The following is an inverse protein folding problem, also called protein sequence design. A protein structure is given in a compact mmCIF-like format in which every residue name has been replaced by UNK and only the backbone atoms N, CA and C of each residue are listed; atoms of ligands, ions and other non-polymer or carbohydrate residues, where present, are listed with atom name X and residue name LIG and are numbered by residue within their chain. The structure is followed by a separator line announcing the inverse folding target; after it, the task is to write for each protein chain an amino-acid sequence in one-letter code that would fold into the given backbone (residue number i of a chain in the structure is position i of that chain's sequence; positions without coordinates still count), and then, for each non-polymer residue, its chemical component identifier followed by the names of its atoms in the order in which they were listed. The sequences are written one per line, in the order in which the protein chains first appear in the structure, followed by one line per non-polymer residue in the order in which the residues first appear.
data_IF_152206235047
#
_entry.id   IF_152206235047
#
_cell.length_a   1.000
_cell.length_b   1.000
_cell.length_c   1.000
_cell.angle_alpha   90.00
_cell.angle_beta   90.00
_cell.angle_gamma   90.00
#
_symmetry.space_group_name_H-M   'P 1'
#
loop_
_entity.id
_entity.type
_entity.pdbx_description
1 polymer ?
#
# COMPACT_ATOMS: atom_id res chain seq x y z
N UNK A 1 9.26 9.57 -7.57
CA UNK A 1 10.39 10.42 -7.93
C UNK A 1 9.82 11.71 -8.80
N UNK A 2 9.07 11.44 -9.78
CA UNK A 2 9.23 13.16 -10.42
C UNK A 2 8.23 13.83 -9.57
N UNK A 3 7.02 13.86 -8.99
CA UNK A 3 6.72 14.88 -8.04
C UNK A 3 7.48 15.17 -6.68
N UNK A 4 8.83 14.33 -6.08
CA UNK A 4 9.75 14.97 -5.21
C UNK A 4 10.77 15.38 -6.13
N UNK A 5 11.34 15.12 -7.11
CA UNK A 5 12.54 15.82 -7.55
C UNK A 5 12.30 16.32 -9.10
N UNK A 6 11.59 16.75 -9.27
CA UNK A 6 11.03 17.55 -10.66
C UNK A 6 11.57 16.52 -11.93
N UNK A 7 12.63 17.26 -12.45
CA UNK A 7 13.19 16.39 -13.64
C UNK A 7 13.97 15.64 -13.13
N UNK A 8 13.75 14.12 -13.78
CA UNK A 8 14.43 12.85 -13.98
C UNK A 8 14.66 12.28 -15.34
N UNK A 9 15.57 11.22 -14.91
CA UNK A 9 15.82 10.61 -16.23
C UNK A 9 14.52 9.65 -16.79
N UNK A 10 14.05 9.50 -17.89
CA UNK A 10 12.92 8.59 -18.53
C UNK A 10 13.57 7.91 -18.79
N UNK A 11 13.30 6.04 -18.72
CA UNK A 11 14.02 5.13 -19.56
C UNK A 11 12.27 4.39 -19.67
N UNK A 12 12.02 4.72 -21.38
CA UNK A 12 10.53 4.00 -21.64
C UNK A 12 10.96 2.66 -22.26
N UNK A 13 12.34 2.51 -22.58
CA UNK A 13 12.73 0.99 -23.17
C UNK A 13 13.55 0.24 -22.36
N UNK A 14 13.86 -1.27 -22.63
CA UNK A 14 14.71 -2.10 -21.95
C UNK A 14 16.39 -1.37 -22.40
N UNK A 15 17.19 -1.37 -21.86
CA UNK A 15 18.41 -0.95 -22.26
C UNK A 15 19.57 -2.38 -22.28
N UNK A 16 19.82 -2.39 -23.18
CA UNK A 16 20.44 -3.93 -23.98
C UNK A 16 21.75 -3.42 -23.10
N UNK A 17 22.64 -2.83 -23.47
CA UNK A 17 23.79 -2.54 -22.66
C UNK A 17 24.03 -1.21 -21.60
N UNK A 18 25.13 -1.54 -20.80
CA UNK A 18 25.11 -0.68 -19.51
C UNK A 18 25.42 0.50 -19.92
N UNK A 19 24.81 1.51 -20.02
CA UNK A 19 24.15 3.35 -20.12
C UNK A 19 24.63 4.11 -18.51
N UNK A 20 25.66 5.18 -18.50
CA UNK A 20 25.33 6.00 -17.45
C UNK A 20 25.17 7.38 -18.00
N UNK A 21 24.54 7.72 -19.11
CA UNK A 21 24.90 8.99 -19.82
C UNK A 21 23.01 9.66 -19.88
N UNK A 22 22.43 8.88 -18.75
CA UNK A 22 21.24 9.40 -18.71
C UNK A 22 20.97 10.98 -18.80
N UNK A 23 19.94 11.18 -19.30
CA UNK A 23 19.67 13.09 -19.48
C UNK A 23 18.46 13.00 -18.34
N UNK A 24 18.43 14.08 -17.70
CA UNK A 24 16.77 14.58 -17.14
C UNK A 24 15.44 14.59 -18.31
N UNK A 25 14.34 14.49 -17.95
CA UNK A 25 13.46 14.48 -19.01
C UNK A 25 12.53 15.79 -18.03
N UNK A 26 12.02 16.43 -18.57
CA UNK A 26 11.04 17.69 -18.11
C UNK A 26 10.23 17.46 -17.49
N UNK A 27 9.60 17.84 -16.35
CA UNK A 27 8.94 16.97 -15.25
C UNK A 27 7.30 17.10 -16.17
N UNK A 28 7.08 17.55 -16.89
CA UNK A 28 5.86 17.70 -17.58
C UNK A 28 5.53 17.01 -18.70
N UNK A 29 6.45 15.99 -19.37
CA UNK A 29 6.77 15.39 -20.37
C UNK A 29 6.79 13.59 -19.61
N UNK A 30 7.52 13.80 -18.53
CA UNK A 30 6.85 12.25 -17.41
C UNK A 30 5.89 12.09 -17.12
N UNK A 31 5.20 13.34 -17.04
CA UNK A 31 3.73 13.25 -16.98
C UNK A 31 2.96 13.17 -17.32
N UNK A 32 2.87 13.53 -18.72
CA UNK A 32 2.21 13.32 -19.93
C UNK A 32 2.20 11.94 -20.06
N UNK A 33 3.37 11.28 -20.26
CA UNK A 33 3.52 9.54 -20.04
C UNK A 33 3.14 8.95 -19.68
N UNK A 34 2.87 9.06 -18.17
CA UNK A 34 2.45 8.65 -16.94
C UNK A 34 0.74 8.60 -17.04
N UNK A 35 0.46 9.89 -17.72
CA UNK A 35 -1.00 9.84 -18.17
C UNK A 35 -1.90 9.03 -18.98
N UNK A 36 -0.84 8.82 -20.59
CA UNK A 36 -1.06 8.51 -21.50
C UNK A 36 -0.94 6.77 -20.91
N UNK A 37 -0.35 6.47 -20.40
CA UNK A 37 0.30 5.10 -19.74
C UNK A 37 -1.42 4.72 -19.04
N UNK A 38 -1.47 5.47 -18.32
CA UNK A 38 -2.76 5.05 -17.02
C UNK A 38 -4.13 5.21 -17.69
N UNK A 39 -4.78 5.96 -18.85
CA UNK A 39 -5.27 5.95 -19.67
C UNK A 39 -5.04 4.67 -20.35
N UNK A 40 -4.14 3.93 -21.24
CA UNK A 40 -4.49 2.81 -22.26
C UNK A 40 -4.48 1.74 -20.19
N UNK A 41 -3.91 1.95 -19.25
CA UNK A 41 -4.43 0.84 -18.49
C UNK A 41 -6.38 0.91 -18.21
N UNK A 42 -6.37 1.65 -18.26
CA UNK A 42 -8.12 1.67 -17.99
C UNK A 42 -8.63 1.48 -19.22
N UNK A 43 -8.82 1.56 -20.58
CA UNK A 43 -9.20 1.00 -21.39
C UNK A 43 -8.94 -0.13 -21.67
N UNK A 44 -7.84 -0.81 -21.06
CA UNK A 44 -7.35 -2.52 -21.29
C UNK A 44 -7.52 -3.02 -20.57
N UNK A 45 -7.66 -2.77 -19.33
CA UNK A 45 -7.74 -3.43 -18.12
C UNK A 45 -8.92 -4.46 -17.74
N UNK A 46 -9.12 -5.38 -17.21
CA UNK A 46 -10.54 -5.92 -16.56
C UNK A 46 -11.24 -4.98 -15.67
N UNK A 47 -12.40 -4.95 -16.16
CA UNK A 47 -13.51 -4.14 -15.01
C UNK A 47 -13.65 -4.55 -13.99
N UNK A 48 -14.13 -6.10 -14.03
CA UNK A 48 -14.32 -6.66 -12.85
C UNK A 48 -13.53 -7.42 -11.48
N UNK A 49 -13.37 -6.51 -10.90
CA UNK A 49 -12.29 -7.35 -9.90
C UNK A 49 -12.16 -8.20 -9.24
N UNK A 50 -13.73 -8.93 -9.46
CA UNK A 50 -14.21 -10.15 -8.87
C UNK A 50 -13.66 -11.68 -10.25
N UNK A 51 -13.35 -11.02 -11.49
CA UNK A 51 -13.21 -12.11 -12.23
C UNK A 51 -11.86 -12.19 -12.19
N UNK A 52 -10.73 -11.59 -11.52
CA UNK A 52 -9.14 -11.71 -11.77
C UNK A 52 -8.71 -12.33 -10.38
N UNK A 53 -8.02 -12.99 -10.78
CA UNK A 53 -6.94 -13.48 -9.89
C UNK A 53 -6.48 -12.48 -8.82
N UNK A 54 -6.68 -12.57 -7.04
CA UNK A 54 -6.03 -11.68 -6.26
C UNK A 54 -4.55 -11.24 -6.77
N UNK A 55 -4.51 -10.04 -6.29
CA UNK A 55 -2.92 -8.89 -6.60
C UNK A 55 -3.29 -8.99 -8.18
N UNK A 56 -3.82 -9.26 -8.82
CA UNK A 56 -3.90 -8.64 -10.18
C UNK A 56 -4.52 -7.05 -10.23
N UNK A 57 -4.13 -6.42 -11.29
CA UNK A 57 -5.09 -5.07 -11.62
C UNK A 57 -5.96 -5.18 -12.58
N UNK A 58 -6.76 -4.61 -12.15
CA UNK A 58 -7.97 -3.78 -12.31
C UNK A 58 -8.12 -2.59 -13.14
N UNK A 59 -8.67 -2.24 -13.81
CA UNK A 59 -9.04 -0.68 -14.26
C UNK A 59 -9.04 0.40 -13.09
N UNK A 60 -9.68 0.19 -12.20
CA UNK A 60 -10.07 0.51 -11.02
C UNK A 60 -8.90 0.96 -10.04
N UNK A 61 -7.70 0.14 -10.46
CA UNK A 61 -6.72 0.82 -9.87
C UNK A 61 -5.76 2.06 -10.65
N UNK A 62 -5.93 1.91 -11.49
CA UNK A 62 -5.47 2.23 -12.70
C UNK A 62 -5.96 3.78 -13.06
N UNK A 63 -7.49 3.96 -12.87
CA UNK A 63 -8.75 4.90 -12.31
C UNK A 63 -8.20 5.48 -11.07
N UNK A 64 -7.76 4.93 -9.93
CA UNK A 64 -7.31 5.86 -8.86
C UNK A 64 -5.95 6.17 -8.99
N UNK A 65 -5.11 5.56 -9.82
CA UNK A 65 -3.99 6.17 -9.93
C UNK A 65 -3.95 7.56 -10.82
N UNK A 66 -4.77 7.50 -12.00
CA UNK A 66 -4.56 8.65 -12.36
C UNK A 66 -5.38 9.68 -11.92
N UNK A 67 -6.36 9.55 -10.89
CA UNK A 67 -6.51 10.89 -10.10
C UNK A 67 -6.05 11.36 -9.29
N UNK A 68 -4.58 10.84 -8.66
CA UNK A 68 -3.61 11.02 -8.07
C UNK A 68 -2.61 11.97 -8.85
N UNK A 69 -2.26 11.34 -10.05
CA UNK A 69 -1.64 11.95 -11.14
C UNK A 69 -2.24 13.30 -11.66
N UNK A 70 -3.70 13.52 -11.85
CA UNK A 70 -4.51 14.47 -12.40
C UNK A 70 -4.25 15.99 -11.11
N UNK A 71 -4.83 15.22 -9.97
CA UNK A 71 -4.39 15.91 -8.38
C UNK A 71 -2.69 16.95 -8.33
N UNK A 72 -2.02 15.85 -9.08
CA UNK A 72 -0.37 16.36 -9.40
C UNK A 72 -0.41 17.22 -10.20
N UNK A 73 -0.92 17.65 -11.33
CA UNK A 73 -1.21 18.17 -12.42
C UNK A 73 -1.77 19.76 -11.88
N UNK A 74 -2.86 19.38 -10.73
CA UNK A 74 -3.52 20.54 -10.42
C UNK A 74 -4.82 20.53 -11.13
N UNK A 75 -4.88 19.91 -12.15
CA UNK A 75 -6.35 19.28 -12.92
C UNK A 75 -7.35 18.50 -12.03
N UNK A 76 -7.76 19.02 -11.33
CA UNK A 76 -9.23 19.28 -10.72
C UNK A 76 -9.92 18.39 -11.06
N UNK A 77 -10.66 19.01 -12.07
CA UNK A 77 -12.19 18.24 -13.06
C UNK A 77 -11.76 17.16 -13.43
N UNK A 78 -10.60 16.52 -13.98
CA UNK A 78 -10.06 15.21 -14.26
C UNK A 78 -9.87 14.71 -13.25
N UNK A 79 -9.48 14.94 -12.38
CA UNK A 79 -8.97 14.13 -10.70
C UNK A 79 -10.43 13.74 -10.17
N UNK A 80 -11.25 14.30 -9.71
CA UNK A 80 -12.58 14.79 -9.92
C UNK A 80 -13.50 13.17 -10.44
N UNK A 81 -13.18 13.27 -11.91
CA UNK A 81 -13.66 12.52 -12.78
C UNK A 81 -13.51 11.04 -12.20
N UNK A 82 -11.73 10.41 -12.66
CA UNK A 82 -11.10 9.40 -12.42
C UNK A 82 -11.55 9.06 -10.63
N UNK A 83 -11.68 9.94 -9.91
CA UNK A 83 -12.13 9.19 -8.31
C UNK A 83 -13.49 8.79 -8.70
N UNK A 84 -14.25 9.89 -9.19
CA UNK A 84 -16.17 9.50 -9.32
C UNK A 84 -16.35 7.73 -10.01
N UNK A 85 -15.78 7.59 -11.03
CA UNK A 85 -15.53 6.53 -11.85
C UNK A 85 -15.41 5.41 -11.12
N UNK A 86 -14.19 5.22 -10.08
CA UNK A 86 -14.21 4.31 -8.81
C UNK A 86 -15.43 4.01 -8.05
N UNK A 87 -15.59 5.22 -7.45
CA UNK A 87 -16.74 5.76 -6.13
C UNK A 87 -18.26 5.07 -7.09
N UNK A 88 -18.07 5.69 -7.77
CA UNK A 88 -19.87 4.39 -8.63
C UNK A 88 -19.01 3.67 -9.64
N UNK A 89 -18.58 3.19 -9.57
CA UNK A 89 -18.42 1.74 -10.42
C UNK A 89 -19.67 0.59 -9.28
N UNK A 90 -19.92 0.80 -8.56
CA UNK A 90 -20.57 0.11 -7.50
C UNK A 90 -20.13 -1.67 -7.07
N UNK A 91 -18.29 -1.54 -6.97
CA UNK A 91 -17.42 -2.77 -6.72
C UNK A 91 -16.90 -1.96 -5.25
N UNK A 92 -16.92 -1.07 -5.02
CA UNK A 92 -16.20 -0.38 -3.29
C UNK A 92 -16.61 0.67 -2.83
N UNK A 93 -16.51 -0.21 -1.76
CA UNK A 93 -17.20 1.04 -0.41
C UNK A 93 -16.75 0.67 0.64
N UNK A 94 -17.06 1.69 1.31
CA UNK A 94 -15.85 2.11 2.65
C UNK A 94 -16.83 0.62 3.44
N UNK A 95 -16.23 -0.22 4.03
CA UNK A 95 -16.54 -1.27 4.90
C UNK A 95 -17.50 0.06 6.21
N UNK A 96 -18.33 -0.79 6.51
CA UNK A 96 -19.67 -0.29 7.59
C UNK A 96 -19.42 -1.47 8.51
N UNK A 97 -19.41 -2.74 8.16
CA UNK A 97 -20.00 -3.81 9.06
C UNK A 97 -18.72 -4.84 9.41
N UNK A 98 -18.71 -5.53 10.43
CA UNK A 98 -17.79 -6.34 10.73
C UNK A 98 -17.89 -7.39 9.40
N UNK A 99 -16.73 -7.67 9.12
CA UNK A 99 -16.29 -8.73 8.07
C UNK A 99 -14.64 -9.64 8.59
N UNK A 100 -14.60 -10.71 7.56
CA UNK A 100 -13.52 -11.74 7.42
C UNK A 100 -13.70 -12.36 8.38
N UNK A 101 -12.38 -13.17 9.13
CA UNK A 101 -11.77 -14.28 9.85
C UNK A 101 -12.44 -13.74 11.30
N UNK A 102 -12.28 -12.63 11.61
CA UNK A 102 -12.13 -11.62 12.95
C UNK A 102 -13.65 -11.28 13.16
N UNK A 103 -14.36 -11.40 12.38
CA UNK A 103 -16.01 -10.41 12.53
C UNK A 103 -16.64 -10.72 13.91
N UNK A 104 -16.44 -12.00 14.21
CA UNK A 104 -16.99 -12.37 15.79
C UNK A 104 -16.16 -12.29 16.99
N UNK A 105 -14.96 -11.91 16.95
CA UNK A 105 -13.99 -11.30 17.94
C UNK A 105 -14.24 -10.01 18.17
N UNK A 106 -13.97 -9.27 19.44
CA UNK A 106 -13.91 -8.38 19.98
C UNK A 106 -12.94 -7.44 19.38
N UNK A 107 -13.61 -6.29 18.48
CA UNK A 107 -12.82 -5.62 17.22
C UNK A 107 -13.80 -4.42 17.19
N UNK A 108 -13.27 -3.90 15.96
CA UNK A 108 -14.31 -3.42 15.30
C UNK A 108 -13.96 -2.96 13.66
N UNK A 109 -14.53 -2.77 13.09
CA UNK A 109 -14.58 -2.74 11.54
C UNK A 109 -13.21 -2.24 10.81
N UNK A 110 -12.92 -1.22 11.46
CA UNK A 110 -11.81 -0.61 11.23
C UNK A 110 -10.39 -1.92 11.10
N UNK A 111 -10.59 -2.16 12.58
CA UNK A 111 -9.42 -3.67 12.90
C UNK A 111 -9.37 -4.75 11.84
N UNK A 112 -10.89 -5.23 11.42
CA UNK A 112 -10.75 -5.57 11.00
C UNK A 112 -9.85 -5.61 9.13
N UNK A 113 -9.59 -4.55 8.83
CA UNK A 113 -8.94 -3.87 7.39
C UNK A 113 -7.75 -4.78 7.64
N UNK A 114 -7.34 -4.83 9.10
CA UNK A 114 -5.62 -4.80 9.18
C UNK A 114 -5.47 -6.38 9.67
N UNK A 115 -6.37 -7.46 9.83
CA UNK A 115 -6.34 -9.11 10.39
C UNK A 115 -5.81 -9.13 8.97
N UNK A 116 -4.99 -10.67 9.59
CA UNK A 116 -4.30 -11.29 8.34
C UNK A 116 -5.57 -11.84 7.37
N UNK A 117 -5.26 -12.45 6.24
CA UNK A 117 -6.03 -12.99 5.29
C UNK A 117 -7.31 -12.05 4.72
N UNK A 118 -7.49 -10.99 5.66
CA UNK A 118 -8.81 -10.26 5.77
C UNK A 118 -8.10 -8.90 4.52
N UNK A 119 -7.12 -8.96 3.61
CA UNK A 119 -6.89 -8.03 2.72
C UNK A 119 -7.51 -7.82 1.53
N UNK A 120 -8.19 -8.89 1.13
CA UNK A 120 -8.82 -9.23 -0.38
C UNK A 120 -10.35 -9.27 -0.62
N UNK A 121 -10.55 -8.85 -1.36
CA UNK A 121 -12.31 -9.54 -1.77
C UNK A 121 -12.81 -10.48 -1.31
N UNK A 122 -12.37 -11.89 -1.80
CA UNK A 122 -12.40 -12.95 -1.68
C UNK A 122 -12.70 -13.04 0.15
N UNK A 123 -12.16 -12.28 1.63
CA UNK A 123 -12.68 -12.24 2.41
C UNK A 123 -13.76 -10.94 2.82
N UNK A 124 -14.21 -11.09 1.74
CA UNK A 124 -15.10 -9.84 2.26
C UNK A 124 -14.92 -7.88 2.41
N UNK A 125 -13.54 -8.09 1.84
CA UNK A 125 -13.17 -6.87 2.23
C UNK A 125 -13.52 -5.86 0.63
N UNK A 126 -14.32 -4.88 0.70
CA UNK A 126 -14.84 -4.25 -0.88
C UNK A 126 -14.39 -3.20 -0.58
N UNK A 127 -13.31 -2.40 0.30
CA UNK A 127 -12.87 -1.20 0.36
C UNK A 127 -11.14 -1.27 -0.24
N UNK A 128 -10.66 -1.80 -0.19
CA UNK A 128 -9.37 -2.25 -1.06
C UNK A 128 -9.69 -2.83 -2.69
N UNK A 129 -8.73 -1.67 -3.26
CA UNK A 129 -8.93 -0.81 -4.52
C UNK A 129 -8.53 -2.70 -5.33
N UNK A 130 -6.61 -2.31 -4.52
CA UNK A 130 -5.63 -2.99 -4.89
C UNK A 130 -4.98 -3.95 -3.74
N UNK A 131 -4.37 -4.77 -3.78
CA UNK A 131 -3.83 -5.24 -2.58
C UNK A 131 -2.89 -6.27 -3.23
N UNK A 132 -1.27 -5.83 -2.62
CA UNK A 132 0.01 -6.28 -2.95
C UNK A 132 0.35 -7.19 -1.88
N UNK A 133 0.50 -8.40 -2.90
CA UNK A 133 0.13 -9.58 -2.20
C UNK A 133 1.73 -10.19 -1.81
N UNK A 134 2.05 -10.63 -0.69
CA UNK A 134 3.35 -11.02 -0.04
C UNK A 134 3.16 -12.38 1.30
N UNK A 135 3.59 -13.48 0.80
CA UNK A 135 3.39 -14.46 2.03
C UNK A 135 5.30 -15.11 2.52
N UNK A 136 5.03 -14.73 3.36
CA UNK A 136 5.98 -15.35 4.02
C UNK A 136 7.17 -16.78 3.74
N UNK A 137 8.35 -16.42 3.71
CA UNK A 137 8.43 -17.64 3.71
C UNK A 137 8.13 -18.34 2.43
N UNK A 138 7.90 -18.23 1.50
CA UNK A 138 7.28 -18.66 0.11
C UNK A 138 8.26 -17.96 -1.05
N UNK A 139 8.52 -18.76 -1.89
CA UNK A 139 9.35 -18.68 -3.25
C UNK A 139 8.66 -17.08 -4.31
N UNK A 140 9.37 -16.49 -4.04
CA UNK A 140 8.99 -14.89 -4.64
C UNK A 140 7.94 -14.12 -3.75
N UNK A 141 7.10 -14.47 -2.21
CA UNK A 141 6.53 -13.96 -1.61
C UNK A 141 7.20 -12.90 -0.62
N UNK A 142 8.57 -13.04 -0.52
CA UNK A 142 9.43 -12.55 0.62
C UNK A 142 9.73 -12.82 1.82
N UNK A 143 10.59 -12.51 2.18
CA UNK A 143 10.73 -12.95 3.49
C UNK A 143 11.00 -11.62 4.75
N UNK A 144 11.23 -11.82 5.96
CA UNK A 144 11.18 -10.95 7.01
C UNK A 144 11.97 -9.61 6.81
N UNK A 145 13.08 -9.58 5.67
CA UNK A 145 13.77 -8.74 5.53
C UNK A 145 12.89 -7.99 4.83
N UNK A 146 12.19 -8.28 3.90
CA UNK A 146 11.27 -7.37 2.67
C UNK A 146 10.24 -6.53 3.14
N UNK A 147 9.62 -6.94 4.01
CA UNK A 147 9.00 -6.08 5.00
C UNK A 147 8.86 -4.46 4.82
N UNK A 148 9.18 -3.79 3.90
CA UNK A 148 9.17 -2.66 3.89
C UNK A 148 7.67 -1.87 4.56
N UNK A 149 6.72 -2.07 4.53
CA UNK A 149 5.95 -1.29 5.42
C UNK A 149 6.21 -1.36 7.17
N UNK A 150 6.42 -2.74 7.76
CA UNK A 150 6.82 -2.34 8.92
C UNK A 150 8.06 -1.21 9.33
N UNK A 151 8.95 -1.84 8.40
CA UNK A 151 10.33 -0.62 8.25
C UNK A 151 9.79 0.37 8.21
N UNK A 152 8.99 0.99 7.65
CA UNK A 152 8.99 2.51 6.93
C UNK A 152 7.96 2.90 8.14
N UNK A 153 6.93 1.91 9.05
CA UNK A 153 5.62 2.75 9.36
C UNK A 153 5.73 2.59 11.10
N UNK A 154 6.85 1.46 11.80
CA UNK A 154 7.04 1.18 12.64
C UNK A 154 7.92 1.87 13.15
N UNK A 155 7.75 2.96 14.84
CA UNK A 155 8.59 3.44 15.46
C UNK A 155 9.99 2.71 16.18
N UNK A 156 10.65 2.64 16.16
CA UNK A 156 12.00 1.63 16.28
C UNK A 156 12.27 2.45 17.61
N UNK A 157 11.18 1.74 18.18
CA UNK A 157 11.30 1.80 20.06
C UNK A 157 12.19 1.15 20.62
N UNK A 158 13.13 0.12 20.05
CA UNK A 158 14.42 -0.24 20.60
C UNK A 158 15.66 1.31 20.72
N UNK A 159 15.38 1.94 19.66
CA UNK A 159 16.35 3.09 19.87
C UNK A 159 15.59 4.30 20.76
N UNK A 160 14.60 4.11 21.49
CA UNK A 160 14.42 4.96 22.65
C UNK A 160 15.23 4.84 23.70
N UNK A 161 15.60 5.68 24.24
CA UNK A 161 16.01 5.43 25.54
C UNK A 161 14.64 5.83 26.76
N UNK A 162 14.95 5.15 27.64
CA UNK A 162 13.83 4.74 28.67
C UNK A 162 12.31 3.99 28.39
N UNK A 163 13.01 3.80 27.38
CA UNK A 163 10.97 3.21 27.13
C UNK A 163 10.73 1.93 27.89
N UNK A 164 9.62 1.32 28.12
CA UNK A 164 9.64 0.76 29.22
C UNK A 164 8.21 -0.26 28.64
N UNK A 165 8.79 -2.00 28.45
CA UNK A 165 7.64 -2.68 28.02
C UNK A 165 6.96 -2.97 28.98
N UNK A 166 5.86 -3.27 28.31
CA UNK A 166 4.65 -3.91 29.65
C UNK A 166 4.57 -5.55 29.22
N UNK A 167 4.51 -6.24 30.76
CA UNK A 167 4.71 -7.44 30.42
C UNK A 167 3.19 -8.15 30.20
N UNK A 168 2.61 -9.43 30.35
CA UNK A 168 1.19 -9.60 30.69
C UNK A 168 -0.04 -9.28 31.17
N UNK A 169 0.79 -8.53 32.66
CA UNK A 169 -0.21 -8.12 33.24
C UNK A 169 -0.64 -6.12 33.74
N UNK A 170 0.79 -6.09 32.62
CA UNK A 170 0.68 -4.39 32.01
C UNK A 170 1.73 -4.19 32.90
N UNK A 171 2.56 -4.34 33.90
CA UNK A 171 3.55 -4.00 34.59
C UNK A 171 5.05 -3.40 33.31
N UNK A 172 5.17 -2.51 34.09
CA UNK A 172 6.50 -2.12 33.09
C UNK A 172 7.60 -2.46 33.32
N UNK A 173 8.16 -2.97 32.07
CA UNK A 173 9.45 -3.86 32.28
C UNK A 173 10.32 -2.76 31.15
N UNK A 174 11.56 -2.52 31.84
CA UNK A 174 12.80 -2.41 31.28
C UNK A 174 13.65 -3.13 30.58
N UNK A 175 13.08 -3.00 29.70
CA UNK A 175 14.16 -3.67 28.00
C UNK A 175 15.53 -2.94 28.70
N UNK A 176 16.71 -4.17 28.59
CA UNK A 176 17.83 -3.68 28.20
C UNK A 176 18.16 -3.32 27.02
N UNK A 177 18.48 -1.98 26.61
CA UNK A 177 19.19 -2.03 25.14
C UNK A 177 20.46 -2.44 24.97
N UNK A 178 20.05 -3.48 23.96
CA UNK A 178 21.68 -3.80 23.41
C UNK A 178 21.16 -5.70 22.97
N UNK A 179 20.28 -6.40 23.72
CA UNK A 179 20.06 -7.39 22.93
C UNK A 179 19.34 -7.82 21.57
N UNK A 180 19.95 -8.45 20.96
CA UNK A 180 19.18 -8.62 19.56
C UNK A 180 17.89 -9.53 19.64
N UNK A 181 17.45 -9.82 20.92
CA UNK A 181 16.52 -10.71 20.98
C UNK A 181 15.13 -10.02 19.70
N UNK A 182 14.74 -10.43 18.90
CA UNK A 182 13.30 -10.07 18.85
C UNK A 182 12.37 -10.15 19.41
N UNK A 183 12.04 -9.09 19.75
CA UNK A 183 11.04 -8.37 20.64
C UNK A 183 9.88 -8.61 20.06
N UNK A 184 8.77 -9.47 20.34
CA UNK A 184 7.74 -10.12 19.76
C UNK A 184 6.72 -8.70 20.11
N UNK A 185 6.58 -7.51 19.03
CA UNK A 185 5.79 -6.64 18.88
C UNK A 185 4.28 -6.67 19.57
N UNK A 186 4.03 -8.06 19.45
CA UNK A 186 2.32 -8.12 19.85
C UNK A 186 2.42 -8.02 21.69
N UNK A 187 3.61 -7.71 22.09
CA UNK A 187 3.79 -7.53 23.60
C UNK A 187 3.58 -5.83 23.99
N UNK A 188 3.95 -5.21 23.04
CA UNK A 188 3.82 -3.72 23.22
C UNK A 188 2.41 -3.14 23.26
N UNK A 189 1.65 -2.51 24.47
CA UNK A 189 0.82 -1.85 24.92
C UNK A 189 1.27 -0.51 25.04
N UNK A 190 0.45 0.13 24.38
CA UNK A 190 0.50 1.47 24.16
C UNK A 190 -0.23 2.04 25.88
N UNK A 191 0.17 2.31 27.18
CA UNK A 191 -0.33 2.85 27.99
C UNK A 191 -0.83 4.40 27.86
N UNK A 192 -2.00 4.51 27.88
CA UNK A 192 -2.71 5.72 27.51
C UNK A 192 -2.44 6.65 28.85
#
# INVERSE_FOLDING_TARGET
MVYLYGDVPYVDKIQDQFRIDFTRTPKEEVIAHMVEDLQFAVENLPTDPDAVKVGKLTKWAAEHLLSEVYLMQGDYAKAETAAENVINSGYFHLMEDRFGEKAKANGDVFSDLFVENNQNRTSGNMESIWVMQFEYNTTGGGTNSDDWTRRAWEPKYFEITGFVLADSLGWPRLVAIGTNEMVDWRRYRFLD
#
